data_IF_025943982988
#
_entry.id   IF_025943982988
#
_cell.length_a   1.000
_cell.length_b   1.000
_cell.length_c   1.000
_cell.angle_alpha   90.00
_cell.angle_beta   90.00
_cell.angle_gamma   90.00
#
_symmetry.space_group_name_H-M   'P 1'
#
loop_
_entity.id
_entity.type
_entity.pdbx_description
1 polymer ?
#
# COMPACT_ATOMS: atom_id res chain seq x y z
N UNK A 1 -24.01 -4.33 2.81
CA UNK A 1 -23.50 -6.06 3.33
C UNK A 1 -23.33 -5.15 4.95
N UNK A 2 -23.87 -5.22 5.73
CA UNK A 2 -23.87 -4.29 6.90
C UNK A 2 -23.28 -5.40 7.68
N UNK A 3 -23.88 -6.38 7.98
CA UNK A 3 -23.56 -7.55 9.08
C UNK A 3 -22.02 -8.40 8.74
N UNK A 4 -21.85 -8.32 7.33
CA UNK A 4 -20.51 -8.95 6.85
C UNK A 4 -19.42 -7.84 7.58
N UNK A 5 -19.54 -6.94 7.37
CA UNK A 5 -18.92 -5.46 7.69
C UNK A 5 -18.59 -5.77 9.44
N UNK A 6 -19.18 -5.58 9.69
CA UNK A 6 -19.56 -5.37 11.27
C UNK A 6 -18.67 -6.87 11.91
N UNK A 7 -19.11 -8.21 11.61
CA UNK A 7 -18.59 -8.77 11.76
C UNK A 7 -16.58 -9.05 11.36
N UNK A 8 -16.35 -8.35 10.61
CA UNK A 8 -14.96 -8.42 9.85
C UNK A 8 -14.22 -7.61 11.00
N UNK A 9 -14.93 -6.39 11.32
CA UNK A 9 -14.49 -5.25 12.12
C UNK A 9 -14.13 -6.19 13.71
N UNK A 10 -15.19 -6.79 14.21
CA UNK A 10 -15.35 -7.77 15.39
C UNK A 10 -14.02 -9.11 15.33
N UNK A 11 -13.68 -9.57 14.37
CA UNK A 11 -12.82 -10.40 14.31
C UNK A 11 -11.40 -9.68 14.12
N UNK A 12 -11.30 -8.43 13.29
CA UNK A 12 -9.86 -7.84 13.88
C UNK A 12 -9.95 -7.61 15.22
N UNK A 13 -11.25 -7.13 15.91
CA UNK A 13 -10.93 -6.34 16.97
C UNK A 13 -10.43 -7.44 18.18
N UNK A 14 -11.04 -8.81 17.95
CA UNK A 14 -10.55 -9.90 18.43
C UNK A 14 -8.80 -10.16 18.57
N UNK A 15 -8.71 -10.07 17.53
CA UNK A 15 -6.89 -10.25 17.04
C UNK A 15 -6.46 -9.49 17.86
N UNK A 16 -6.60 -7.76 17.84
CA UNK A 16 -5.79 -6.65 18.67
C UNK A 16 -5.98 -7.12 20.14
N UNK A 17 -7.17 -7.46 20.48
CA UNK A 17 -7.35 -7.45 22.12
C UNK A 17 -6.85 -9.16 22.50
N UNK A 18 -5.95 -9.75 21.56
CA UNK A 18 -5.26 -11.20 21.88
C UNK A 18 -3.82 -10.67 21.63
N UNK A 19 -3.91 -10.29 20.60
CA UNK A 19 -2.18 -9.72 20.03
C UNK A 19 -1.66 -8.24 20.54
N UNK A 20 -2.31 -7.34 20.70
CA UNK A 20 -2.11 -6.37 21.00
C UNK A 20 -1.97 -5.34 20.03
N UNK A 21 -2.38 -5.81 18.54
CA UNK A 21 -2.39 -5.54 16.95
C UNK A 21 -2.96 -6.09 16.00
N UNK A 22 -3.47 -5.87 14.98
CA UNK A 22 -3.74 -6.72 13.84
C UNK A 22 -2.79 -7.36 13.34
N UNK A 23 -2.61 -9.06 13.62
CA UNK A 23 -1.94 -9.51 12.66
C UNK A 23 -1.99 -9.49 11.13
N UNK A 24 -1.07 -9.90 10.49
CA UNK A 24 -1.01 -9.73 9.26
C UNK A 24 -2.26 -10.60 8.69
N UNK A 25 -2.68 -11.18 9.30
CA UNK A 25 -3.70 -12.34 8.52
C UNK A 25 -4.01 -13.29 10.14
N UNK A 26 -5.05 -14.21 10.11
CA UNK A 26 -5.46 -14.65 11.21
C UNK A 26 -4.66 -16.36 11.24
N UNK A 27 -3.63 -16.51 10.98
CA UNK A 27 -2.54 -17.13 10.94
C UNK A 27 -1.25 -17.29 12.17
N UNK A 28 -1.30 -18.26 12.60
CA UNK A 28 -0.46 -18.06 14.00
C UNK A 28 1.10 -17.59 13.26
N UNK A 29 1.60 -17.85 12.23
CA UNK A 29 2.84 -17.35 11.55
C UNK A 29 3.07 -16.35 11.44
N UNK A 30 1.75 -14.78 11.63
CA UNK A 30 1.81 -13.81 11.53
C UNK A 30 1.55 -12.96 12.60
N UNK A 31 1.57 -13.28 13.98
CA UNK A 31 1.38 -12.98 14.86
C UNK A 31 2.81 -12.52 15.37
N UNK A 32 4.09 -12.02 14.71
CA UNK A 32 4.84 -11.65 14.84
C UNK A 32 5.34 -10.23 13.99
N UNK A 33 4.09 -10.02 13.15
CA UNK A 33 3.65 -8.89 11.53
C UNK A 33 2.48 -8.10 12.15
N UNK A 34 2.44 -6.57 11.89
CA UNK A 34 0.93 -5.95 11.56
C UNK A 34 0.97 -6.37 9.62
N UNK A 35 0.09 -5.39 9.53
CA UNK A 35 -0.30 -4.57 8.31
C UNK A 35 -0.32 -3.62 8.10
N UNK A 36 -0.48 -2.35 7.25
CA UNK A 36 -0.89 -0.73 7.01
C UNK A 36 -2.15 -0.71 7.94
N UNK A 37 -2.23 -0.17 8.46
CA UNK A 37 -3.21 0.36 9.92
C UNK A 37 -4.91 0.88 9.54
N UNK A 38 -5.98 0.13 8.76
CA UNK A 38 -6.65 0.21 8.15
C UNK A 38 -8.18 -0.12 9.52
N UNK A 39 -7.85 -0.58 10.43
CA UNK A 39 -9.51 -1.04 11.05
C UNK A 39 -10.09 0.57 11.51
N UNK A 40 -9.15 1.30 12.00
CA UNK A 40 -10.10 3.00 12.57
C UNK A 40 -10.66 3.07 11.20
N UNK A 41 -10.22 3.28 10.12
CA UNK A 41 -10.84 3.18 9.40
C UNK A 41 -12.34 2.44 8.49
N UNK A 42 -12.44 1.64 8.94
CA UNK A 42 -13.03 0.49 8.62
C UNK A 42 -14.39 0.61 9.52
N UNK A 43 -14.10 1.00 10.93
CA UNK A 43 -14.77 1.33 11.89
C UNK A 43 -15.42 2.43 11.61
N UNK A 44 -14.78 3.34 10.85
CA UNK A 44 -15.35 4.98 10.08
C UNK A 44 -16.64 4.54 9.25
N UNK A 45 -16.46 4.10 8.11
CA UNK A 45 -16.64 3.77 7.18
C UNK A 45 -18.28 2.99 7.52
N UNK A 46 -18.35 1.84 8.51
CA UNK A 46 -19.08 1.21 9.09
C UNK A 46 -20.14 2.18 9.96
N UNK A 47 -19.06 2.85 10.83
CA UNK A 47 -20.53 3.85 11.55
C UNK A 47 -21.62 4.97 10.24
N UNK A 48 -20.61 5.88 9.50
CA UNK A 48 -21.25 6.47 8.62
C UNK A 48 -22.45 5.39 7.72
N UNK A 49 -22.19 4.47 7.69
CA UNK A 49 -23.67 3.48 6.94
C UNK A 49 -24.46 3.54 7.52
N UNK A 50 -24.08 3.18 9.35
CA UNK A 50 -25.40 2.43 9.92
C UNK A 50 -25.85 3.76 10.93
N UNK A 51 -24.81 4.48 11.13
CA UNK A 51 -25.09 5.64 12.91
C UNK A 51 -24.99 4.75 14.03
N UNK A 52 -24.73 3.68 14.04
CA UNK A 52 -24.48 2.67 15.38
C UNK A 52 -23.22 2.78 16.00
N UNK A 53 -23.35 3.99 17.12
CA UNK A 53 -23.04 4.93 18.10
C UNK A 53 -22.72 3.76 19.14
N UNK A 54 -23.45 2.85 19.35
CA UNK A 54 -22.59 1.83 20.40
C UNK A 54 -21.59 1.23 20.01
N UNK A 55 -21.98 0.53 18.69
CA UNK A 55 -20.87 -0.18 18.14
C UNK A 55 -19.18 0.93 18.00
N UNK A 56 -19.82 1.95 17.41
CA UNK A 56 -18.32 2.64 17.85
C UNK A 56 -17.50 3.07 18.85
N UNK A 57 -18.68 2.77 20.47
CA UNK A 57 -18.20 3.25 21.47
C UNK A 57 -17.18 1.91 21.92
N UNK A 58 -18.14 0.55 21.29
CA UNK A 58 -17.29 -0.49 21.41
C UNK A 58 -16.03 -0.60 20.87
N UNK A 59 -15.71 -0.17 20.22
CA UNK A 59 -14.75 -0.06 19.21
C UNK A 59 -13.57 0.87 19.67
N UNK A 60 -13.87 2.15 19.93
CA UNK A 60 -12.64 3.21 20.54
C UNK A 60 -11.48 2.59 20.95
N UNK A 61 -12.03 1.87 22.35
CA UNK A 61 -10.66 1.32 23.26
C UNK A 61 -9.74 0.26 22.43
N UNK A 62 -10.49 -0.40 21.40
CA UNK A 62 -9.32 -1.26 20.23
C UNK A 62 -8.72 -0.38 19.65
N UNK A 63 -9.32 0.50 19.02
CA UNK A 63 -8.70 1.32 18.07
C UNK A 63 -7.36 1.95 18.80
N UNK A 64 -7.36 2.65 20.11
CA UNK A 64 -6.50 3.01 20.88
C UNK A 64 -5.33 2.50 21.52
N UNK A 65 -5.92 1.20 21.35
CA UNK A 65 -4.71 -0.24 21.40
C UNK A 65 -3.81 -0.25 20.30
N UNK A 66 -4.64 -0.16 19.56
CA UNK A 66 -3.73 -0.78 18.23
C UNK A 66 -2.99 0.59 17.61
N UNK A 67 -3.10 1.92 17.50
CA UNK A 67 -2.67 3.24 17.73
C UNK A 67 -1.25 2.85 18.60
N UNK A 68 -1.53 2.71 19.94
CA UNK A 68 -0.96 2.39 20.89
C UNK A 68 0.58 1.07 20.45
N UNK A 69 0.06 0.39 19.47
CA UNK A 69 0.77 -0.88 19.28
C UNK A 69 2.00 -0.09 18.57
N UNK A 70 1.84 0.71 17.79
CA UNK A 70 2.52 1.57 16.38
C UNK A 70 3.40 2.44 17.10
N UNK A 71 3.02 3.28 18.16
CA UNK A 71 3.60 4.65 18.74
C UNK A 71 5.02 3.93 19.91
N UNK A 72 4.17 2.39 20.36
CA UNK A 72 5.52 2.06 21.35
C UNK A 72 6.54 0.92 20.80
N UNK A 73 5.74 0.12 19.78
CA UNK A 73 6.96 -0.48 18.95
C UNK A 73 7.40 -0.08 17.93
N UNK A 74 7.18 0.37 16.74
CA UNK A 74 7.09 0.54 15.77
C UNK A 74 7.67 2.20 15.49
N UNK A 75 8.02 2.88 16.58
CA UNK A 75 8.60 4.28 16.21
C UNK A 75 10.04 4.43 16.15
N UNK A 76 10.60 5.30 15.71
CA UNK A 76 11.40 5.82 15.58
C UNK A 76 11.70 7.26 15.24
N UNK A 77 12.80 7.49 15.65
CA UNK A 77 13.06 9.49 15.95
C UNK A 77 13.91 10.08 14.77
N UNK A 78 13.45 10.52 14.38
CA UNK A 78 14.31 11.59 13.18
C UNK A 78 14.83 13.13 13.54
N UNK A 79 15.61 13.87 13.04
CA UNK A 79 15.98 14.81 13.45
C UNK A 79 15.91 15.62 11.84
N UNK A 80 14.79 16.60 11.95
CA UNK A 80 14.96 17.40 10.49
C UNK A 80 14.39 18.88 11.29
N UNK A 81 15.17 19.99 10.60
CA UNK A 81 14.60 21.41 10.70
C UNK A 81 15.38 21.38 12.37
N UNK A 82 16.14 20.57 12.78
CA UNK A 82 16.48 20.86 14.35
C UNK A 82 15.81 20.16 15.23
N UNK A 83 14.66 19.75 14.67
CA UNK A 83 13.57 19.21 15.59
C UNK A 83 13.45 17.42 16.06
N UNK A 84 13.49 17.11 16.69
CA UNK A 84 13.50 15.62 17.10
C UNK A 84 12.18 14.91 16.71
N UNK A 85 11.68 14.50 16.03
CA UNK A 85 10.04 14.04 15.57
C UNK A 85 10.52 12.75 15.45
N UNK A 86 8.89 12.46 16.26
CA UNK A 86 8.65 10.70 16.56
C UNK A 86 7.89 10.07 15.37
N UNK A 87 7.90 8.99 14.21
CA UNK A 87 7.62 9.00 13.61
C UNK A 87 7.16 7.40 13.86
N UNK A 88 6.62 6.47 12.83
CA UNK A 88 6.66 5.12 13.20
C UNK A 88 7.08 4.59 11.34
N UNK A 89 7.70 3.52 11.99
CA UNK A 89 8.49 2.79 10.75
C UNK A 89 7.73 1.33 10.34
N UNK A 90 7.45 0.52 9.10
CA UNK A 90 7.37 -1.29 9.48
C UNK A 90 9.03 -1.64 9.87
N UNK A 91 8.91 -2.59 10.80
CA UNK A 91 9.83 -2.99 11.86
C UNK A 91 9.51 -4.60 12.57
N UNK A 92 8.92 -5.73 12.04
CA UNK A 92 8.52 -6.68 12.39
C UNK A 92 9.28 -7.35 13.34
N UNK A 93 8.52 -8.13 14.57
CA UNK A 93 9.74 -8.73 15.76
C UNK A 93 9.97 -10.27 15.04
N UNK A 94 10.41 -10.30 13.83
CA UNK A 94 11.24 -11.55 13.48
C UNK A 94 12.53 -11.29 12.57
N UNK A 95 13.58 -12.51 12.86
CA UNK A 95 14.70 -12.34 12.10
C UNK A 95 14.90 -13.37 11.66
N UNK A 96 14.20 -14.44 11.27
CA UNK A 96 14.22 -15.85 10.41
C UNK A 96 13.01 -16.28 9.88
N UNK A 97 13.43 -16.88 8.72
CA UNK A 97 12.71 -16.97 7.63
C UNK A 97 11.28 -17.17 8.01
N UNK A 98 10.20 -16.70 6.79
CA UNK A 98 9.08 -16.39 7.34
C UNK A 98 8.85 -18.25 7.33
N UNK A 99 7.50 -18.34 7.76
CA UNK A 99 7.34 -20.23 7.23
C UNK A 99 6.37 -20.31 6.54
N UNK A 100 5.66 -19.57 6.18
CA UNK A 100 4.59 -19.35 4.62
C UNK A 100 5.86 -19.22 3.32
N UNK A 101 7.06 -19.05 3.65
CA UNK A 101 7.98 -19.19 2.58
C UNK A 101 9.25 -19.68 2.81
N UNK A 102 9.04 -20.84 3.44
CA UNK A 102 10.22 -20.69 4.21
C UNK A 102 11.66 -21.32 3.19
N UNK A 103 11.61 -21.98 1.74
CA UNK A 103 12.48 -22.46 0.76
C UNK A 103 12.77 -21.27 0.04
N UNK A 104 12.17 -20.02 -0.09
CA UNK A 104 12.42 -19.21 -0.78
C UNK A 104 13.57 -18.11 0.20
N UNK A 105 13.36 -17.70 1.55
CA UNK A 105 13.52 -17.32 2.32
C UNK A 105 14.86 -17.46 2.54
N UNK A 106 15.20 -19.08 2.56
CA UNK A 106 16.15 -19.69 3.02
C UNK A 106 17.35 -19.74 1.82
N UNK A 107 16.66 -20.15 0.56
CA UNK A 107 17.49 -20.00 -0.43
C UNK A 107 18.18 -18.91 -1.16
N UNK A 108 17.32 -17.37 -0.42
CA UNK A 108 18.10 -16.36 -1.14
C UNK A 108 19.13 -15.67 -0.61
N UNK A 109 19.68 -16.57 1.04
CA UNK A 109 20.88 -16.23 1.58
C UNK A 109 21.78 -17.21 1.82
N UNK A 110 21.29 -18.48 1.22
CA UNK A 110 22.19 -19.82 0.56
C UNK A 110 23.87 -19.02 0.96
N UNK A 111 24.07 -17.87 0.11
CA UNK A 111 25.40 -17.82 -0.56
C UNK A 111 25.91 -16.77 0.76
N UNK A 112 25.17 -16.50 1.55
CA UNK A 112 25.50 -15.93 3.15
C UNK A 112 26.30 -16.99 3.96
N UNK A 113 27.74 -16.74 4.40
CA UNK A 113 28.10 -17.67 5.59
C UNK A 113 27.86 -17.29 7.14
N UNK A 114 27.71 -15.46 6.84
CA UNK A 114 27.31 -14.97 8.28
C UNK A 114 26.06 -15.07 8.64
N UNK A 115 25.72 -15.63 10.07
CA UNK A 115 24.42 -16.14 10.72
C UNK A 115 23.28 -14.39 10.74
N UNK A 116 24.43 -13.48 11.61
CA UNK A 116 24.02 -12.07 11.51
C UNK A 116 23.46 -11.55 10.40
N UNK A 117 24.40 -11.59 9.16
CA UNK A 117 23.63 -11.40 7.56
C UNK A 117 22.44 -11.33 7.35
N UNK A 118 22.46 -12.94 7.45
CA UNK A 118 21.36 -14.18 7.10
C UNK A 118 19.74 -13.00 7.80
N UNK A 119 20.68 -13.55 9.32
CA UNK A 119 19.05 -12.60 10.41
C UNK A 119 18.92 -11.45 9.94
N UNK A 120 19.53 -10.12 9.12
CA UNK A 120 19.39 -9.06 8.56
C UNK A 120 18.35 -9.46 8.14
N UNK A 121 18.19 -10.13 6.93
CA UNK A 121 18.15 -10.09 5.46
C UNK A 121 16.57 -10.31 5.96
N UNK A 122 16.25 -11.66 6.79
CA UNK A 122 15.29 -11.84 7.49
C UNK A 122 14.28 -11.33 8.02
N UNK A 123 15.33 -10.19 8.58
CA UNK A 123 14.24 -9.06 9.45
C UNK A 123 13.65 -8.09 8.62
N UNK A 124 14.86 -7.73 6.98
CA UNK A 124 14.04 -6.62 6.46
C UNK A 124 13.11 -7.67 5.50
N UNK A 125 12.85 -9.09 5.05
CA UNK A 125 11.79 -9.67 4.80
C UNK A 125 10.48 -9.18 5.38
N UNK A 126 10.69 -9.92 6.93
CA UNK A 126 9.39 -9.57 7.31
C UNK A 126 8.88 -8.52 7.43
N UNK A 127 9.24 -7.44 7.88
CA UNK A 127 9.17 -5.77 8.21
C UNK A 127 8.76 -5.41 6.56
N UNK A 128 9.35 -5.93 5.50
CA UNK A 128 8.69 -5.65 3.77
C UNK A 128 7.09 -6.44 4.15
N UNK A 129 7.38 -7.84 4.21
CA UNK A 129 5.71 -8.10 4.61
C UNK A 129 4.62 -7.41 5.61
N UNK A 130 5.16 -6.65 7.00
CA UNK A 130 4.22 -5.63 7.62
C UNK A 130 4.16 -4.33 6.47
N UNK A 131 4.87 -4.27 6.02
CA UNK A 131 4.38 -2.88 4.84
C UNK A 131 3.22 -3.50 3.70
N UNK A 132 2.85 -5.03 3.59
CA UNK A 132 1.83 -4.88 2.55
C UNK A 132 2.64 -4.93 0.68
N UNK A 133 3.99 -4.61 1.02
CA UNK A 133 3.92 -4.62 0.01
C UNK A 133 6.05 -5.43 -0.46
N UNK A 134 5.33 -6.72 -0.11
CA UNK A 134 6.17 -7.48 -0.66
C UNK A 134 6.23 -8.53 -1.91
N UNK A 135 7.27 -7.96 -2.40
CA UNK A 135 8.58 -7.08 -3.14
C UNK A 135 8.39 -6.00 -3.44
N UNK A 136 9.17 -4.76 -3.02
CA UNK A 136 9.00 -3.89 -4.27
C UNK A 136 10.44 -3.29 -4.00
N UNK A 137 11.19 -2.60 -5.27
CA UNK A 137 12.32 -1.49 -5.44
C UNK A 137 11.86 -0.33 -4.42
N UNK A 138 10.84 0.39 -4.08
CA UNK A 138 11.10 0.74 -2.60
C UNK A 138 11.54 0.92 -1.23
N UNK A 139 11.61 -0.60 -1.49
CA UNK A 139 12.59 -1.36 -0.17
C UNK A 139 13.90 -1.77 -0.07
N UNK A 140 13.93 -1.91 -1.66
CA UNK A 140 15.42 -2.08 -1.85
C UNK A 140 17.17 -1.12 -2.08
N UNK A 141 17.95 -1.28 -1.90
CA UNK A 141 18.95 -0.28 -2.00
C UNK A 141 19.47 -0.62 -3.58
N UNK A 142 19.16 0.00 -4.71
CA UNK A 142 19.85 -0.22 -5.80
C UNK A 142 21.13 -0.36 -5.73
N UNK A 143 21.36 -1.50 -6.35
CA UNK A 143 22.86 -2.27 -7.12
C UNK A 143 23.10 -1.18 -8.36
N UNK A 144 24.03 -0.22 -7.94
CA UNK A 144 24.74 0.51 -9.24
C UNK A 144 25.17 -0.41 -9.99
N UNK A 145 26.11 -1.47 -9.36
CA UNK A 145 27.21 -2.13 -10.41
C UNK A 145 26.64 -3.20 -11.32
N UNK A 146 25.56 -3.66 -10.38
CA UNK A 146 24.37 -4.80 -11.14
C UNK A 146 23.20 -4.28 -12.15
N UNK A 147 23.66 -3.67 -12.94
CA UNK A 147 22.45 -3.09 -14.34
C UNK A 147 21.53 -4.55 -14.75
N UNK A 148 21.78 -5.78 -14.22
CA UNK A 148 21.11 -6.61 -14.74
C UNK A 148 20.06 -6.95 -14.39
N UNK A 149 20.53 -6.93 -12.42
CA UNK A 149 19.27 -7.43 -11.77
C UNK A 149 19.84 -5.97 -10.69
N UNK A 150 19.40 -5.05 -10.47
CA UNK A 150 20.06 -4.16 -9.61
C UNK A 150 19.21 -3.95 -8.37
N UNK A 151 17.69 -4.71 -8.57
CA UNK A 151 17.16 -4.81 -7.28
C UNK A 151 16.64 -6.33 -6.46
N UNK A 152 17.97 -6.15 -6.27
CA UNK A 152 18.41 -7.87 -5.32
C UNK A 152 17.45 -7.68 -3.72
N UNK A 153 16.81 -8.77 -3.50
CA UNK A 153 16.20 -8.58 -2.17
C UNK A 153 17.26 -8.82 -0.86
N UNK A 154 18.26 -9.07 -1.05
CA UNK A 154 19.35 -9.13 -0.59
C UNK A 154 19.61 -7.94 0.40
N UNK A 155 19.81 -7.16 -0.81
CA UNK A 155 19.50 -5.37 -0.81
C UNK A 155 18.35 -4.75 0.23
N UNK A 156 17.29 -5.57 0.59
CA UNK A 156 16.50 -5.20 1.28
C UNK A 156 16.64 -4.35 2.66
N UNK A 157 16.01 -3.10 2.95
CA UNK A 157 16.42 -2.14 4.16
C UNK A 157 14.99 -1.15 4.24
N UNK A 158 13.89 -2.36 4.78
CA UNK A 158 12.52 -1.83 4.95
C UNK A 158 12.50 -1.24 6.36
N UNK A 159 13.62 -1.44 7.00
CA UNK A 159 13.60 -1.00 8.25
C UNK A 159 14.20 0.54 8.24
N UNK A 160 15.09 0.88 7.15
CA UNK A 160 15.64 2.14 7.31
C UNK A 160 15.02 3.29 6.35
N UNK A 161 13.69 2.34 6.29
CA UNK A 161 12.96 3.72 5.50
C UNK A 161 11.73 4.34 6.51
N UNK A 162 11.50 5.36 6.76
CA UNK A 162 10.14 5.68 7.47
C UNK A 162 9.21 6.21 6.02
N UNK A 163 8.22 5.09 6.31
CA UNK A 163 7.16 5.35 5.10
C UNK A 163 6.12 6.28 4.83
N UNK A 164 5.81 6.99 4.34
CA UNK A 164 4.59 7.69 4.16
C UNK A 164 3.44 7.46 4.37
N UNK A 165 3.39 6.33 3.69
CA UNK A 165 1.88 5.88 3.84
C UNK A 165 1.51 5.19 5.27
N UNK A 166 2.26 4.70 5.63
CA UNK A 166 2.15 4.55 7.62
C UNK A 166 1.86 5.42 8.25
N UNK A 167 2.65 6.59 8.32
CA UNK A 167 2.38 7.74 9.04
C UNK A 167 1.31 8.59 8.73
N UNK A 168 0.55 8.75 7.30
CA UNK A 168 -0.57 8.99 6.67
C UNK A 168 -1.96 8.40 7.23
N UNK A 169 -1.85 6.92 7.63
CA UNK A 169 -2.73 5.81 7.97
C UNK A 169 -2.84 6.31 9.47
N UNK A 170 -2.03 6.55 9.86
CA UNK A 170 -1.90 6.65 11.60
C UNK A 170 -2.67 7.76 11.88
N UNK A 171 -2.25 9.07 11.44
CA UNK A 171 -2.79 9.99 11.19
C UNK A 171 -4.16 9.83 11.15
N UNK A 172 -5.28 9.64 12.28
CA UNK A 172 -6.38 9.63 12.38
C UNK A 172 -7.44 11.26 12.46
N UNK A 173 -8.11 11.84 12.25
CA UNK A 173 -8.62 13.11 11.95
C UNK A 173 -9.39 13.33 13.12
N UNK A 174 -10.11 12.84 13.87
CA UNK A 174 -11.42 12.25 14.56
C UNK A 174 -12.03 12.56 15.81
N UNK A 175 -11.04 12.99 16.73
CA UNK A 175 -11.43 13.13 18.00
C UNK A 175 -11.00 14.71 18.39
N UNK A 176 -11.76 15.15 19.37
CA UNK A 176 -11.32 16.73 19.50
C UNK A 176 -10.58 16.92 20.63
N UNK A 177 -10.14 16.21 21.39
CA UNK A 177 -9.28 15.87 22.37
C UNK A 177 -7.81 16.03 21.38
N UNK A 178 -7.39 15.98 20.50
CA UNK A 178 -6.44 16.15 19.49
C UNK A 178 -6.00 16.97 18.56
N UNK A 179 -7.11 17.73 18.56
CA UNK A 179 -7.09 19.03 17.60
C UNK A 179 -5.50 19.78 17.73
N UNK A 180 -5.11 19.98 18.70
CA UNK A 180 -3.73 20.71 19.00
C UNK A 180 -2.46 19.48 18.50
N UNK A 181 -2.23 18.17 18.78
CA UNK A 181 -1.83 16.99 18.82
C UNK A 181 -1.32 17.05 16.88
N UNK A 182 -2.80 17.20 16.34
CA UNK A 182 -3.17 16.85 15.03
C UNK A 182 -1.96 17.80 14.29
N UNK A 183 -2.43 19.42 14.95
CA UNK A 183 -1.37 20.55 14.21
C UNK A 183 0.54 20.91 13.79
N UNK A 184 0.77 19.75 15.56
CA UNK A 184 2.07 19.79 15.56
C UNK A 184 2.31 18.17 14.61
N UNK A 185 1.50 17.11 14.25
CA UNK A 185 1.63 16.11 13.44
C UNK A 185 2.03 16.88 12.79
N UNK A 186 0.73 17.44 11.93
CA UNK A 186 0.56 17.68 10.27
C UNK A 186 1.87 18.67 9.97
N UNK A 187 2.34 19.48 10.42
CA UNK A 187 3.64 20.63 10.81
C UNK A 187 4.90 19.58 10.39
N UNK A 188 4.94 18.56 11.18
CA UNK A 188 6.05 17.44 11.43
C UNK A 188 5.58 16.87 10.31
N UNK A 189 4.99 16.28 9.75
CA UNK A 189 4.64 15.42 8.23
C UNK A 189 4.93 16.08 7.22
N UNK A 190 4.91 17.16 7.08
CA UNK A 190 4.85 18.16 6.04
C UNK A 190 6.54 18.45 5.96
N UNK A 191 6.80 18.74 6.98
CA UNK A 191 8.69 19.37 7.15
C UNK A 191 9.36 17.91 7.40
N UNK A 192 8.94 16.52 7.37
CA UNK A 192 9.73 15.45 6.69
C UNK A 192 9.29 15.04 5.63
N UNK A 193 7.70 14.67 5.06
CA UNK A 193 7.58 13.92 3.97
C UNK A 193 7.82 14.84 2.74
N UNK A 194 7.40 16.07 2.59
CA UNK A 194 7.57 16.61 1.33
C UNK A 194 8.92 16.92 0.89
N UNK A 195 9.03 16.63 -0.38
CA UNK A 195 9.79 16.24 -1.27
C UNK A 195 9.89 17.80 -2.28
N UNK A 196 10.96 17.71 -3.03
CA UNK A 196 10.51 18.49 -4.10
C UNK A 196 9.95 18.47 -4.89
N UNK A 197 8.94 19.30 -5.52
CA UNK A 197 7.73 19.47 -6.79
C UNK A 197 6.88 19.29 -5.77
N UNK A 198 6.79 19.20 -5.05
CA UNK A 198 5.35 19.31 -3.90
C UNK A 198 5.00 17.90 -3.91
N UNK A 199 5.33 16.66 -4.09
CA UNK A 199 5.30 15.24 -3.98
C UNK A 199 5.37 14.95 -2.06
N UNK A 200 5.06 13.88 -1.69
CA UNK A 200 4.97 13.42 -0.21
C UNK A 200 5.65 11.97 -0.70
N UNK A 201 6.61 11.62 -0.36
CA UNK A 201 7.61 10.54 -0.27
C UNK A 201 8.58 9.76 0.74
N UNK A 202 8.47 8.72 0.83
CA UNK A 202 9.14 7.99 2.42
C UNK A 202 11.27 8.59 2.68
N UNK A 203 10.81 9.30 3.71
CA UNK A 203 12.05 9.77 4.81
C UNK A 203 13.07 8.57 4.81
N UNK A 204 14.53 8.47 4.01
CA UNK A 204 15.48 7.21 3.95
C UNK A 204 16.42 7.67 5.40
N UNK A 205 16.21 6.99 6.15
CA UNK A 205 17.61 6.98 7.83
C UNK A 205 18.64 6.93 7.88
N UNK A 206 19.03 6.69 6.35
CA UNK A 206 20.65 6.39 6.26
C UNK A 206 20.98 7.62 5.63
N UNK A 207 20.45 8.02 4.51
CA UNK A 207 21.13 9.36 4.05
C UNK A 207 20.15 10.11 4.55
N UNK A 208 19.59 10.55 5.83
CA UNK A 208 18.45 11.43 6.02
C UNK A 208 17.87 12.30 5.36
N UNK A 209 17.00 11.73 3.95
CA UNK A 209 16.82 12.97 2.96
C UNK A 209 15.19 12.15 3.01
N UNK A 210 14.56 12.92 2.26
CA UNK A 210 13.79 12.42 1.94
C UNK A 210 13.42 11.94 0.06
N UNK A 211 12.83 10.66 -0.15
CA UNK A 211 13.09 10.46 -1.61
C UNK A 211 12.49 10.65 -2.36
N UNK A 212 13.17 11.25 -3.86
CA UNK A 212 12.85 12.22 -5.20
C UNK A 212 13.00 11.18 -6.17
N UNK A 213 11.83 11.85 -6.90
CA UNK A 213 12.17 11.63 -8.74
C UNK A 213 11.77 10.11 -8.51
N UNK A 214 11.30 9.20 -7.84
CA UNK A 214 10.75 8.06 -8.08
C UNK A 214 9.53 8.03 -7.56
N UNK A 215 8.06 7.72 -8.69
CA UNK A 215 7.09 7.10 -8.25
C UNK A 215 6.93 6.04 -7.41
N UNK A 216 5.73 6.24 -6.42
CA UNK A 216 5.55 5.07 -5.84
C UNK A 216 4.09 5.40 -5.25
N UNK A 217 3.30 4.26 -5.52
CA UNK A 217 1.79 4.62 -5.11
C UNK A 217 1.40 4.84 -3.52
N UNK A 218 2.68 4.43 -3.13
CA UNK A 218 2.72 5.49 -1.56
C UNK A 218 2.33 6.93 -1.27
N UNK A 219 2.59 7.64 -2.33
CA UNK A 219 2.55 9.17 -2.53
C UNK A 219 1.41 9.52 -2.25
N UNK A 220 0.25 8.45 -3.06
CA UNK A 220 -1.41 9.44 -2.88
C UNK A 220 -1.65 9.27 -1.80
N UNK A 221 -0.84 8.55 -0.46
CA UNK A 221 -1.94 7.97 0.32
C UNK A 221 -1.82 9.59 1.45
N UNK A 222 -1.16 10.26 1.48
CA UNK A 222 -1.22 11.56 2.68
C UNK A 222 -3.24 11.98 2.33
N UNK A 223 -3.09 12.37 0.86
CA UNK A 223 -4.13 13.03 -0.26
C UNK A 223 -5.35 12.09 0.21
N UNK A 224 -5.31 10.48 0.58
CA UNK A 224 -6.50 9.63 0.50
C UNK A 224 -6.33 9.58 2.36
N UNK A 225 -5.94 10.16 2.83
CA UNK A 225 -6.33 9.74 4.41
C UNK A 225 -6.84 11.93 5.11
N UNK A 226 -6.36 12.09 4.05
CA UNK A 226 -7.02 13.70 4.38
C UNK A 226 -5.70 14.45 5.20
N UNK A 227 -4.58 13.69 5.38
CA UNK A 227 -3.87 14.45 6.77
C UNK A 227 -2.99 15.11 6.06
N UNK A 228 -3.06 16.22 5.30
CA UNK A 228 -2.36 17.38 4.66
C UNK A 228 -3.42 18.17 5.51
N UNK A 229 -5.01 17.84 5.06
CA UNK A 229 -5.98 19.07 5.12
C UNK A 229 -6.28 20.37 5.16
N UNK A 230 -5.20 20.52 3.91
CA UNK A 230 -5.56 22.16 3.05
C UNK A 230 -5.13 22.40 1.84
N UNK A 231 -5.97 22.36 0.83
CA UNK A 231 -6.45 22.93 -0.58
C UNK A 231 -4.99 22.76 -1.24
N UNK A 232 -4.67 23.83 -0.94
CA UNK A 232 -3.22 24.10 -1.28
C UNK A 232 -2.08 22.94 -1.46
N UNK A 233 -2.00 21.63 -0.71
CA UNK A 233 -1.00 20.74 -0.45
C UNK A 233 -1.89 19.64 -1.28
N UNK A 234 -3.43 19.44 -2.18
CA UNK A 234 -3.96 18.73 -2.97
C UNK A 234 -2.83 19.29 -4.16
N UNK A 235 -3.16 20.75 -4.30
CA UNK A 235 -2.90 21.52 -5.45
C UNK A 235 -1.20 20.46 -6.01
N UNK A 236 -0.32 21.42 -4.82
CA UNK A 236 0.59 20.60 -5.19
C UNK A 236 1.37 19.43 -5.58
N UNK A 237 0.83 18.61 -4.86
CA UNK A 237 0.77 17.00 -4.97
C UNK A 237 0.37 16.56 -5.96
N UNK A 238 -1.17 17.14 -7.26
CA UNK A 238 -1.43 17.10 -8.24
C UNK A 238 -0.28 17.59 -9.44
N UNK A 239 0.20 18.86 -9.12
CA UNK A 239 0.95 19.14 -9.68
C UNK A 239 2.46 18.64 -9.67
N UNK A 240 2.76 18.02 -9.06
CA UNK A 240 4.00 17.25 -8.81
C UNK A 240 3.67 16.02 -9.09
N UNK A 241 3.09 15.25 -9.24
CA UNK A 241 2.06 14.22 -10.14
C UNK A 241 2.13 14.13 -11.04
N UNK A 242 1.63 15.31 -12.40
CA UNK A 242 2.09 15.78 -13.46
C UNK A 242 3.15 16.39 -13.82
N UNK A 243 4.26 16.77 -13.19
CA UNK A 243 5.37 16.80 -13.31
C UNK A 243 6.17 15.13 -13.12
N UNK A 244 5.89 14.38 -11.98
CA UNK A 244 6.39 13.20 -12.57
C UNK A 244 5.72 12.19 -13.64
N UNK A 245 4.96 12.06 -14.18
CA UNK A 245 4.37 11.84 -15.38
C UNK A 245 4.79 12.39 -16.50
N UNK A 246 5.45 13.78 -16.55
CA UNK A 246 6.05 14.08 -17.92
C UNK A 246 7.23 13.54 -17.93
N UNK A 247 7.61 12.98 -16.68
CA UNK A 247 9.42 12.80 -16.33
C UNK A 247 8.98 10.82 -17.09
N UNK A 248 8.10 10.20 -16.46
CA UNK A 248 7.98 8.91 -15.85
C UNK A 248 7.13 8.06 -16.92
N UNK A 249 5.91 8.79 -17.10
CA UNK A 249 5.07 8.65 -17.97
C UNK A 249 4.16 7.38 -17.51
N UNK A 250 3.97 7.86 -16.06
CA UNK A 250 2.98 7.08 -15.45
C UNK A 250 1.40 6.95 -15.64
N UNK A 251 0.75 7.95 -16.41
CA UNK A 251 -0.46 8.10 -16.90
C UNK A 251 -0.28 7.52 -18.38
N UNK A 252 0.62 6.95 -19.20
CA UNK A 252 0.75 6.60 -20.50
C UNK A 252 -0.12 5.36 -21.12
N UNK A 253 -0.08 4.81 -19.39
CA UNK A 253 -0.52 3.09 -19.73
C UNK A 253 -2.08 3.17 -20.23
N UNK A 254 -2.52 2.03 -20.95
CA UNK A 254 -3.65 1.96 -21.21
C UNK A 254 -4.46 1.08 -20.58
N UNK A 255 -4.34 0.61 -19.68
CA UNK A 255 -5.05 0.02 -18.70
C UNK A 255 -5.09 0.45 -17.10
N UNK A 256 -4.23 1.61 -16.74
CA UNK A 256 -4.33 2.14 -15.60
C UNK A 256 -2.89 2.79 -14.97
N UNK A 257 -3.05 3.36 -13.72
CA UNK A 257 -1.57 3.75 -13.57
C UNK A 257 -0.74 2.72 -12.86
N UNK A 258 0.49 2.18 -13.18
CA UNK A 258 1.68 1.50 -12.45
C UNK A 258 1.66 1.72 -10.98
N UNK A 259 2.18 0.92 -10.09
CA UNK A 259 2.22 0.91 -8.49
C UNK A 259 3.46 1.77 -8.49
N UNK A 260 4.01 1.94 -9.24
CA UNK A 260 5.77 2.24 -9.25
C UNK A 260 6.61 2.55 -10.53
N UNK A 261 7.28 3.64 -10.61
CA UNK A 261 7.98 4.50 -11.71
C UNK A 261 8.43 3.10 -12.20
N UNK A 262 8.70 3.31 -13.90
CA UNK A 262 9.63 2.02 -14.41
C UNK A 262 10.59 1.93 -14.09
N UNK A 263 11.30 0.91 -13.58
CA UNK A 263 12.47 0.29 -13.12
C UNK A 263 12.60 -1.22 -13.40
N UNK A 264 13.71 -1.38 -13.59
CA UNK A 264 13.88 -2.78 -14.24
C UNK A 264 13.97 -3.60 -12.97
N UNK A 265 12.77 -3.48 -12.20
CA UNK A 265 12.58 -4.39 -10.99
C UNK A 265 12.06 -5.88 -11.53
N UNK A 266 11.65 -6.75 -10.24
CA UNK A 266 11.54 -8.18 -11.13
C UNK A 266 10.10 -8.37 -9.78
N UNK A 267 10.20 -7.20 -8.98
CA UNK A 267 9.31 -7.37 -7.74
C UNK A 267 7.87 -7.33 -8.12
N UNK A 268 6.74 -7.59 -7.54
CA UNK A 268 5.15 -7.68 -7.29
C UNK A 268 4.81 -6.14 -7.22
N UNK A 269 5.07 -5.69 -6.31
CA UNK A 269 4.84 -4.16 -5.83
C UNK A 269 5.72 -2.93 -6.68
N UNK A 270 5.86 -3.49 -7.90
CA UNK A 270 6.52 -2.59 -9.16
C UNK A 270 5.63 -2.47 -10.51
N UNK A 271 6.03 -1.34 -11.23
CA UNK A 271 6.06 -1.78 -12.66
C UNK A 271 5.92 -3.00 -12.96
N UNK A 272 5.15 -3.63 -14.04
CA UNK A 272 4.17 -3.53 -14.40
C UNK A 272 3.14 -3.32 -13.82
N UNK A 273 3.03 -3.89 -12.61
CA UNK A 273 1.60 -3.63 -12.00
C UNK A 273 0.81 -2.67 -11.42
N UNK A 274 -0.12 -3.46 -11.49
CA UNK A 274 -1.64 -2.16 -10.74
C UNK A 274 -1.96 -3.07 -9.97
N UNK A 275 -1.99 -2.27 -8.52
CA UNK A 275 -2.50 -3.45 -7.49
C UNK A 275 -4.13 -2.06 -6.90
N UNK A 276 -5.31 -2.79 -7.18
CA UNK A 276 -6.42 -1.66 -7.03
C UNK A 276 -6.61 -1.09 -5.77
N UNK A 277 -5.65 -1.56 -4.41
CA UNK A 277 -6.15 -0.59 -3.25
C UNK A 277 -5.27 0.95 -3.52
N UNK A 278 -4.20 0.62 -4.38
CA UNK A 278 -3.42 1.97 -4.95
C UNK A 278 -3.82 2.48 -5.73
N UNK A 279 -4.84 1.49 -6.71
CA UNK A 279 -5.50 2.95 -8.00
C UNK A 279 -6.78 3.39 -7.14
N UNK A 280 -7.41 2.84 -6.59
CA UNK A 280 -8.57 2.93 -5.76
C UNK A 280 -8.35 4.22 -5.14
N UNK A 281 -7.37 4.10 -3.65
CA UNK A 281 -6.69 5.40 -2.99
C UNK A 281 -6.26 6.29 -3.90
N UNK A 282 -5.91 5.94 -4.94
CA UNK A 282 -5.53 7.75 -5.66
C UNK A 282 -6.86 7.92 -6.21
N UNK A 283 -7.71 7.28 -6.76
CA UNK A 283 -9.02 7.69 -7.72
C UNK A 283 -9.84 8.32 -5.82
N UNK A 284 -9.88 7.69 -5.31
CA UNK A 284 -10.50 8.52 -3.66
C UNK A 284 -10.02 9.62 -3.61
N UNK A 285 -8.55 9.83 -3.59
CA UNK A 285 -8.17 11.29 -3.18
C UNK A 285 -8.57 12.62 -3.88
N UNK A 286 -8.17 12.19 -5.16
CA UNK A 286 -8.48 13.51 -6.61
C UNK A 286 -9.78 13.41 -6.38
N UNK A 287 -11.18 12.61 -6.45
CA UNK A 287 -12.26 12.51 -6.31
C UNK A 287 -13.15 13.88 -4.88
N UNK A 288 -12.48 13.80 -3.92
CA UNK A 288 -12.51 14.34 -3.26
C UNK A 288 -12.02 16.02 -2.65
N UNK A 289 -11.49 16.14 -3.92
CA UNK A 289 -10.96 17.55 -3.99
C UNK A 289 -11.53 18.32 -4.81
N UNK A 290 -11.78 19.84 -3.90
CA UNK A 290 -12.69 20.99 -4.64
C UNK A 290 -12.23 21.41 -6.09
N UNK A 291 -10.99 20.72 -6.76
CA UNK A 291 -11.08 21.50 -8.20
C UNK A 291 -11.32 20.43 -8.90
N UNK A 292 -12.19 21.01 -10.10
CA UNK A 292 -12.84 20.31 -11.25
C UNK A 292 -12.04 19.56 -11.56
N UNK A 293 -11.06 20.17 -12.07
CA UNK A 293 -9.50 19.37 -13.40
C UNK A 293 -9.35 18.10 -12.14
N UNK A 294 -9.00 17.94 -10.54
CA UNK A 294 -8.51 16.99 -10.27
C UNK A 294 -9.46 15.99 -10.10
N UNK A 295 -11.26 16.03 -10.25
CA UNK A 295 -12.65 15.56 -10.22
C UNK A 295 -12.72 15.05 -11.57
N UNK A 296 -12.40 15.27 -12.63
CA UNK A 296 -12.38 15.15 -13.85
C UNK A 296 -11.36 13.98 -13.87
N UNK A 297 -10.04 14.48 -13.71
CA UNK A 297 -8.99 13.45 -13.58
C UNK A 297 -9.37 12.37 -12.80
N UNK A 298 -9.80 12.20 -12.01
CA UNK A 298 -10.14 11.26 -11.06
C UNK A 298 -11.67 10.09 -11.74
N UNK A 299 -12.54 10.78 -12.66
CA UNK A 299 -12.81 9.74 -13.37
C UNK A 299 -12.34 9.29 -14.61
N UNK A 300 -11.53 10.11 -15.27
CA UNK A 300 -10.84 9.57 -16.22
C UNK A 300 -9.67 8.59 -16.02
N UNK A 301 -9.47 8.09 -14.64
CA UNK A 301 -8.99 7.08 -14.45
C UNK A 301 -9.55 5.89 -13.65
N UNK A 302 -11.22 6.61 -13.77
CA UNK A 302 -12.15 5.37 -13.18
C UNK A 302 -12.59 4.86 -14.11
N UNK A 303 -13.10 5.43 -15.36
CA UNK A 303 -13.35 4.80 -16.49
C UNK A 303 -12.57 4.05 -17.07
N UNK A 304 -10.89 4.41 -17.11
CA UNK A 304 -9.93 3.58 -17.74
C UNK A 304 -9.79 2.27 -16.85
N UNK A 305 -9.57 2.12 -15.43
CA UNK A 305 -9.43 1.22 -14.74
C UNK A 305 -10.63 -0.23 -15.07
N UNK A 306 -11.81 0.74 -14.65
CA UNK A 306 -13.31 -0.37 -14.91
C UNK A 306 -12.62 -0.88 -15.85
N UNK A 307 -13.04 -0.14 -17.18
CA UNK A 307 -13.18 -0.31 -18.68
C UNK A 307 -12.01 -1.93 -18.74
N UNK A 308 -10.46 -1.82 -18.17
CA UNK A 308 -9.62 -2.32 -18.11
C UNK A 308 -9.90 -3.64 -17.37
N UNK A 309 -10.55 -3.65 -16.25
CA UNK A 309 -10.59 -4.67 -15.26
C UNK A 309 -11.90 -4.81 -15.82
N UNK A 310 -13.14 -4.83 -16.90
CA UNK A 310 -14.05 -5.62 -17.50
C UNK A 310 -13.86 -6.11 -18.36
N UNK A 311 -12.79 -5.85 -19.24
CA UNK A 311 -12.47 -6.47 -20.17
C UNK A 311 -11.40 -7.51 -20.48
N UNK A 312 -10.36 -7.45 -18.88
CA UNK A 312 -9.57 -8.68 -18.24
C UNK A 312 -10.75 -9.72 -17.52
N UNK A 313 -11.51 -9.04 -16.87
CA UNK A 313 -12.52 -9.94 -16.68
C UNK A 313 -13.31 -11.37 -17.60
N UNK A 314 -14.09 -10.75 -18.75
CA UNK A 314 -14.25 -10.81 -19.94
C UNK A 314 -13.53 -11.98 -20.79
N UNK A 315 -12.51 -11.49 -20.78
CA UNK A 315 -11.43 -12.35 -21.51
C UNK A 315 -10.83 -13.32 -21.02
N UNK A 316 -10.38 -12.98 -19.44
CA UNK A 316 -9.91 -13.95 -18.84
C UNK A 316 -10.56 -15.04 -17.67
N UNK A 317 -11.53 -15.49 -18.35
CA UNK A 317 -12.07 -16.51 -17.68
C UNK A 317 -13.44 -16.45 -16.81
N UNK A 318 -13.71 -14.81 -16.75
CA UNK A 318 -15.09 -14.67 -15.71
C UNK A 318 -14.70 -14.52 -14.37
N UNK A 319 -13.34 -14.15 -13.72
CA UNK A 319 -12.80 -13.76 -12.88
C UNK A 319 -11.89 -12.36 -12.23
N UNK A 320 -12.25 -12.34 -11.10
CA UNK A 320 -11.81 -10.68 -11.32
C UNK A 320 -10.07 -11.11 -10.59
N UNK A 321 -9.33 -10.00 -10.79
CA UNK A 321 -7.52 -10.64 -10.52
C UNK A 321 -7.46 -9.93 -9.65
N UNK A 322 -6.48 -10.24 -8.20
CA UNK A 322 -5.46 -9.64 -7.16
C UNK A 322 -4.65 -8.15 -8.03
N UNK A 323 -4.00 -8.49 -9.06
CA UNK A 323 -3.12 -6.99 -9.48
C UNK A 323 -3.17 -7.31 -11.27
N UNK A 324 -3.10 -6.36 -12.23
CA UNK A 324 -2.89 -6.12 -13.70
C UNK A 324 -2.09 -5.62 -14.13
N UNK A 325 -1.31 -6.23 -15.18
CA UNK A 325 -0.56 -5.31 -16.04
C UNK A 325 -0.79 -4.31 -16.47
N UNK A 326 0.08 -3.14 -16.46
CA UNK A 326 -0.12 -1.53 -17.03
C UNK A 326 -0.49 -1.57 -18.04
N UNK A 327 0.53 -2.46 -19.17
CA UNK A 327 1.02 -2.48 -20.57
C UNK A 327 0.25 -3.34 -21.42
N UNK A 328 0.26 -4.59 -20.68
CA UNK A 328 -0.46 -5.83 -21.56
C UNK A 328 -2.14 -5.87 -21.02
N UNK A 329 -2.44 -5.58 -19.86
CA UNK A 329 -3.44 -5.94 -19.65
C UNK A 329 -4.17 -7.22 -19.41
N UNK A 330 -2.96 -7.94 -19.07
CA UNK A 330 -3.35 -9.66 -18.58
C UNK A 330 -2.95 -9.92 -17.03
N UNK A 331 -3.72 -10.62 -16.52
CA UNK A 331 -3.17 -10.67 -15.16
C UNK A 331 -1.84 -10.31 -14.64
N UNK A 332 -1.96 -9.38 -13.53
CA UNK A 332 -0.30 -9.04 -12.67
C UNK A 332 0.63 -10.19 -13.04
N UNK A 333 2.01 -9.79 -13.77
CA UNK A 333 3.32 -10.79 -13.38
C UNK A 333 4.03 -10.37 -12.30
N UNK A 334 5.11 -11.41 -12.11
CA UNK A 334 6.36 -10.96 -11.67
C UNK A 334 5.87 -11.50 -10.26
N UNK A 335 7.44 -11.26 -9.24
CA UNK A 335 7.10 -11.39 -7.44
C UNK A 335 7.22 -12.93 -6.95
N UNK A 336 6.82 -12.98 -6.27
CA UNK A 336 7.04 -14.52 -5.29
C UNK A 336 5.98 -15.20 -5.96
N UNK A 337 4.69 -14.82 -6.64
CA UNK A 337 3.79 -15.88 -6.94
C UNK A 337 3.10 -15.44 -8.12
N UNK A 338 2.11 -16.33 -8.64
CA UNK A 338 1.20 -15.53 -9.61
C UNK A 338 -0.14 -14.79 -9.09
N UNK A 339 -0.74 -13.75 -10.23
CA UNK A 339 -1.78 -13.46 -9.63
C UNK A 339 -3.00 -14.38 -9.13
N UNK A 340 -3.63 -14.09 -8.28
CA UNK A 340 -4.42 -14.24 -7.77
C UNK A 340 -5.80 -14.38 -8.46
N UNK A 341 -6.88 -15.64 -8.28
CA UNK A 341 -8.28 -15.13 -8.59
C UNK A 341 -9.60 -14.42 -7.66
N UNK A 342 -10.52 -14.27 -8.44
CA UNK A 342 -11.78 -13.60 -7.35
C UNK A 342 -11.67 -12.15 -6.29
N UNK A 343 -10.43 -11.49 -6.54
CA UNK A 343 -9.47 -11.10 -5.35
C UNK A 343 -10.70 -9.59 -4.72
N UNK A 344 -10.35 -10.24 -3.10
CA UNK A 344 -11.15 -9.34 -2.74
C UNK A 344 -11.43 -7.93 -2.42
N UNK A 345 -10.14 -7.37 -2.37
CA UNK A 345 -9.82 -5.57 -2.40
C UNK A 345 -10.10 -5.17 -3.96
N UNK A 346 -10.11 -6.64 -5.19
CA UNK A 346 -10.62 -5.97 -6.50
C UNK A 346 -11.82 -5.56 -6.40
N UNK A 347 -12.49 -6.81 -5.99
CA UNK A 347 -14.25 -6.64 -5.96
C UNK A 347 -14.95 -4.94 -5.11
N UNK A 348 -14.16 -5.29 -3.76
CA UNK A 348 -14.75 -3.73 -3.04
C UNK A 348 -14.21 -2.97 -3.67
N UNK A 349 -12.79 -2.54 -4.48
CA UNK A 349 -12.57 -1.25 -5.41
C UNK A 349 -13.63 -1.35 -6.17
N UNK A 350 -13.56 -1.86 -6.96
CA UNK A 350 -14.63 -2.04 -8.36
C UNK A 350 -16.16 -1.38 -7.89
N UNK A 351 -16.95 -2.36 -7.15
CA UNK A 351 -18.22 -2.01 -6.28
C UNK A 351 -18.46 -0.61 -5.83
N UNK A 352 -17.19 0.17 -5.03
CA UNK A 352 -17.43 1.39 -4.72
C UNK A 352 -17.01 2.61 -5.87
N UNK A 353 -16.48 2.29 -6.66
CA UNK A 353 -16.02 2.84 -8.05
C UNK A 353 -17.55 3.21 -9.09
N UNK A 354 -18.39 1.89 -9.10
CA UNK A 354 -19.24 1.57 -9.71
C UNK A 354 -20.79 1.96 -9.10
N UNK A 355 -20.49 2.15 -7.50
CA UNK A 355 -21.81 2.89 -6.79
C UNK A 355 -21.95 4.38 -6.92
N UNK A 356 -20.33 5.40 -7.02
CA UNK A 356 -19.70 6.57 -7.05
C UNK A 356 -20.33 6.65 -8.52
N UNK A 357 -19.85 6.36 -9.49
CA UNK A 357 -19.86 6.33 -11.04
C UNK A 357 -20.88 6.28 -11.91
N UNK A 358 -21.57 5.27 -11.60
CA UNK A 358 -22.36 4.31 -12.38
C UNK A 358 -23.12 4.71 -13.02
N UNK A 359 -24.21 5.95 -13.26
CA UNK A 359 -24.66 6.91 -13.83
C UNK A 359 -23.73 7.95 -15.01
N UNK A 360 -22.54 7.76 -14.77
CA UNK A 360 -22.11 8.90 -15.68
C UNK A 360 -21.41 8.00 -16.48
N UNK A 361 -20.56 6.55 -15.91
CA UNK A 361 -19.79 5.86 -17.07
C UNK A 361 -19.96 5.38 -18.33
N UNK A 362 -19.04 5.03 -19.12
CA UNK A 362 -19.20 4.11 -20.56
C UNK A 362 -17.86 2.81 -20.22
N UNK A 363 -18.59 2.27 -20.79
CA UNK A 363 -17.33 1.26 -21.29
C UNK A 363 -16.87 1.76 -22.37
N UNK A 364 -15.40 2.11 -22.61
CA UNK A 364 -14.29 2.89 -23.26
C UNK A 364 -13.81 1.64 -24.03
N UNK A 365 -13.47 1.73 -25.18
CA UNK A 365 -12.28 0.94 -26.12
C UNK A 365 -11.18 0.67 -25.42
N UNK A 366 -10.35 -0.35 -25.56
CA UNK A 366 -8.86 -0.96 -24.75
C UNK A 366 -8.60 -2.03 -25.82
N UNK A 367 -7.49 -2.04 -26.04
CA UNK A 367 -6.66 -2.87 -26.36
C UNK A 367 -7.14 -3.99 -26.10
N UNK A 368 -6.67 -5.09 -26.52
CA UNK A 368 -7.21 -6.74 -26.47
C UNK A 368 -6.21 -7.18 -25.14
N UNK A 369 -6.84 -7.75 -24.46
CA UNK A 369 -5.77 -8.49 -23.24
C UNK A 369 -5.81 -9.80 -23.28
N UNK A 370 -4.75 -10.40 -23.14
CA UNK A 370 -3.81 -11.44 -23.48
C UNK A 370 -4.07 -12.45 -22.19
N UNK A 371 -4.80 -13.28 -22.53
CA UNK A 371 -5.08 -14.23 -21.24
C UNK A 371 -4.48 -16.12 -21.95
N UNK A 372 -3.78 -16.14 -22.69
CA UNK A 372 -2.79 -17.21 -23.03
C UNK A 372 -2.03 -18.37 -22.24
N UNK A 373 -1.76 -17.67 -21.04
CA UNK A 373 -0.53 -18.15 -19.81
C UNK A 373 -1.22 -18.46 -19.05
N UNK A 374 -2.50 -17.70 -18.26
CA UNK A 374 -2.73 -17.65 -17.07
C UNK A 374 -3.32 -18.87 -16.13
N UNK A 375 -2.30 -19.30 -15.64
CA UNK A 375 -2.57 -19.72 -14.78
C UNK A 375 -3.84 -20.61 -14.08
N UNK A 376 -4.61 -21.97 -14.67
CA UNK A 376 -6.07 -22.27 -14.42
C UNK A 376 -6.17 -22.41 -13.01
N UNK A 377 -5.41 -22.59 -12.09
CA UNK A 377 -5.65 -23.04 -10.31
C UNK A 377 -4.44 -22.08 -9.76
N UNK A 378 -5.65 -21.22 -9.09
CA UNK A 378 -4.30 -20.97 -8.03
C UNK A 378 -3.08 -21.87 -7.29
N UNK A 379 -2.24 -21.44 -7.26
CA UNK A 379 -1.12 -21.93 -7.43
C UNK A 379 -1.39 -22.83 -5.35
N UNK A 380 -1.95 -24.19 -5.36
CA UNK A 380 -1.60 -24.51 -4.12
C UNK A 380 -0.56 -24.45 -3.34
N UNK A 381 -0.45 -23.84 -2.16
CA UNK A 381 0.74 -23.73 -1.14
C UNK A 381 1.30 -25.22 -1.87
N UNK A 382 2.10 -25.52 -2.27
CA UNK A 382 3.12 -26.44 -2.49
C UNK A 382 4.11 -26.49 -0.88
N UNK A 383 2.99 -27.22 0.17
CA UNK A 383 4.47 -27.71 0.59
C UNK A 383 5.19 -29.22 -0.17
N UNK A 384 6.41 -29.03 0.46
CA UNK A 384 7.12 -30.06 0.32
C UNK A 384 6.80 -31.45 0.84
N UNK A 385 6.72 -32.47 0.21
CA UNK A 385 6.55 -33.58 0.79
C UNK A 385 7.09 -34.14 2.23
N UNK A 386 7.08 -34.43 3.26
CA UNK A 386 7.16 -34.61 3.85
C UNK A 386 8.30 -35.83 4.00
#
# INVERSE_FOLDING_TARGET
MKKSVKNICQNIASMIERFGFMPNGGRIYYSKRSQPPFFASMVYDYYEATQDKEFLKEMLPIIEKELDFWVKNRSVTVVVKNKRIKLCQYRADSNVPRPEAWCRDTDLVKGLTDPSKKAKVWHEIASAAESGWDFSSRWIKEDTENKKNPWKLLNLRTTQIVPVDLNALIYNKKSASYKKKYSNFRKNFIDVFESDGGTFNDYELDTKKVRKGTFYGSTVVPLFTGCLGDDKYTDRMFDGLMEIDKKHGIFKYPFGVPTSSVLNSAQQWDFPNIWPPVSHMMIEAFSRSGSKEMQDFAFDKTQQWLSANYKLYKGCENFMWMKMDAQKGTPGAKGDFHAQLGFGWTNGAVLDLLVKYGDKMKLIQKPDVNCTNVPKDPEPEVFPPE
#
